data_IF_803907277103
#
_entry.id   IF_803907277103
#
_cell.length_a   1.000
_cell.length_b   1.000
_cell.length_c   1.000
_cell.angle_alpha   90.00
_cell.angle_beta   90.00
_cell.angle_gamma   90.00
#
_symmetry.space_group_name_H-M   'P 1'
#
loop_
_entity.id
_entity.type
_entity.pdbx_description
1 polymer ?
#
# COMPACT_ATOMS: atom_id res chain seq x y z
N UNK A 1 37.36 17.70 -2.63
CA UNK A 1 35.82 17.55 -1.74
C UNK A 1 36.28 17.42 -0.65
N UNK A 2 35.66 17.91 0.30
CA UNK A 2 35.62 17.76 1.85
C UNK A 2 34.75 16.58 2.10
N UNK A 3 35.61 15.29 2.90
CA UNK A 3 35.29 14.56 3.51
C UNK A 3 33.86 14.44 3.60
N UNK A 4 33.00 15.55 4.45
CA UNK A 4 32.16 15.27 4.88
C UNK A 4 31.08 15.86 3.56
N UNK A 5 31.24 16.42 2.52
CA UNK A 5 29.90 16.31 1.42
C UNK A 5 30.33 14.98 0.76
N UNK A 6 31.46 13.95 0.50
CA UNK A 6 31.52 12.71 0.11
C UNK A 6 30.29 12.04 0.57
N UNK A 7 30.72 11.87 2.28
CA UNK A 7 29.57 11.15 3.40
C UNK A 7 27.93 11.31 2.83
N UNK A 8 27.60 12.86 2.59
CA UNK A 8 26.26 13.28 2.74
C UNK A 8 26.30 13.02 1.25
N UNK A 9 26.85 12.92 0.06
CA UNK A 9 26.18 12.53 -1.19
C UNK A 9 26.39 10.84 -1.32
N UNK A 10 26.97 9.91 -0.29
CA UNK A 10 27.20 8.42 -0.25
C UNK A 10 25.55 8.04 0.19
N UNK A 11 25.23 9.14 1.39
CA UNK A 11 23.69 8.85 2.34
C UNK A 11 22.72 8.76 1.27
N UNK A 12 22.70 10.33 0.64
CA UNK A 12 21.48 10.57 -0.32
C UNK A 12 21.57 9.88 -1.34
N UNK A 13 22.77 9.32 -2.16
CA UNK A 13 22.51 8.16 -3.12
C UNK A 13 21.94 7.14 -2.85
N UNK A 14 22.50 6.32 -1.44
CA UNK A 14 22.26 5.09 -1.00
C UNK A 14 20.64 5.44 -0.66
N UNK A 15 19.77 6.39 -0.38
CA UNK A 15 18.73 6.65 0.54
C UNK A 15 17.63 6.50 -1.06
N UNK A 16 18.14 7.53 -2.21
CA UNK A 16 17.53 7.17 -3.61
C UNK A 16 17.45 5.55 -3.92
N UNK A 17 18.77 4.85 -3.92
CA UNK A 17 18.81 3.69 -4.26
C UNK A 17 17.78 2.50 -3.49
N UNK A 18 18.00 2.81 -2.30
CA UNK A 18 17.61 1.49 -1.71
C UNK A 18 15.61 2.19 -1.58
N UNK A 19 15.73 3.35 -2.21
CA UNK A 19 13.82 3.85 -1.90
C UNK A 19 13.58 3.27 -3.37
N UNK A 20 13.95 2.83 -4.24
CA UNK A 20 14.11 2.57 -5.79
C UNK A 20 13.94 1.22 -5.42
N UNK A 21 14.49 0.45 -4.67
CA UNK A 21 14.69 -0.51 -4.89
C UNK A 21 13.38 -1.27 -4.08
N UNK A 22 13.05 -0.47 -2.94
CA UNK A 22 11.83 -1.18 -2.54
C UNK A 22 10.35 -0.81 -2.99
N UNK A 23 10.27 0.29 -3.75
CA UNK A 23 9.52 0.20 -5.32
C UNK A 23 9.13 -0.29 -5.86
N UNK A 24 10.36 -1.01 -6.46
CA UNK A 24 10.57 -1.98 -7.63
C UNK A 24 9.57 -3.12 -7.07
N UNK A 25 10.13 -3.80 -5.46
CA UNK A 25 9.24 -4.81 -4.83
C UNK A 25 8.38 -4.61 -4.61
N UNK A 26 7.60 -3.60 -4.31
CA UNK A 26 6.67 -3.17 -4.01
C UNK A 26 5.37 -2.96 -5.54
N UNK A 27 5.98 -2.71 -6.73
CA UNK A 27 5.17 -2.82 -7.95
C UNK A 27 5.17 -4.45 -8.60
N UNK A 28 6.40 -5.11 -8.06
CA UNK A 28 6.60 -6.69 -8.46
C UNK A 28 5.06 -7.02 -7.99
N UNK A 29 5.02 -6.98 -6.89
CA UNK A 29 4.25 -7.78 -5.67
C UNK A 29 2.43 -7.65 -6.27
N UNK A 30 2.46 -6.33 -6.79
CA UNK A 30 1.40 -5.64 -7.73
C UNK A 30 0.88 -5.97 -8.74
N UNK A 31 1.78 -6.08 -9.92
CA UNK A 31 2.16 -7.03 -11.04
C UNK A 31 2.26 -5.84 -12.11
N UNK A 32 2.85 -4.29 -10.91
CA UNK A 32 2.98 -3.61 -12.36
C UNK A 32 4.56 -3.18 -13.31
N UNK A 33 4.73 -4.38 -13.98
CA UNK A 33 5.80 -4.61 -14.43
C UNK A 33 6.50 -3.62 -15.79
N UNK A 34 5.99 -2.61 -16.03
CA UNK A 34 6.76 -1.57 -16.78
C UNK A 34 7.31 -0.86 -15.53
N UNK A 35 6.74 -0.55 -14.53
CA UNK A 35 7.11 0.29 -13.14
C UNK A 35 7.89 -0.34 -12.49
N UNK A 36 8.06 -1.44 -12.16
CA UNK A 36 9.31 -2.24 -11.78
C UNK A 36 10.25 -2.48 -12.49
N UNK A 37 10.09 -2.60 -13.86
CA UNK A 37 11.39 -2.30 -14.77
C UNK A 37 12.15 -1.41 -14.81
N UNK A 38 11.10 -0.01 -14.87
CA UNK A 38 11.58 1.68 -14.71
C UNK A 38 12.66 1.29 -13.48
N UNK A 39 12.18 1.09 -12.10
CA UNK A 39 12.47 1.49 -11.32
C UNK A 39 13.85 0.36 -11.25
N UNK A 40 14.17 -0.63 -11.30
CA UNK A 40 15.21 -1.83 -11.43
C UNK A 40 16.12 -0.74 -12.11
N UNK A 41 15.54 -0.53 -13.46
CA UNK A 41 16.53 0.18 -14.13
C UNK A 41 17.41 1.20 -13.70
N UNK A 42 16.77 2.38 -12.95
CA UNK A 42 17.21 3.34 -12.05
C UNK A 42 18.15 3.07 -11.13
N UNK A 43 17.35 2.20 -10.01
CA UNK A 43 18.53 1.35 -8.96
C UNK A 43 19.56 1.12 -9.39
N UNK A 44 20.11 0.22 -10.36
CA UNK A 44 21.23 -0.17 -10.83
C UNK A 44 22.01 0.96 -11.70
N UNK A 45 21.25 1.92 -12.47
CA UNK A 45 22.53 3.05 -12.55
C UNK A 45 22.59 3.17 -11.37
N UNK A 46 21.60 3.73 -10.53
CA UNK A 46 22.57 4.68 -9.13
C UNK A 46 23.80 3.62 -8.95
N UNK A 47 23.41 2.28 -8.54
CA UNK A 47 24.21 1.07 -7.83
C UNK A 47 25.61 1.43 -8.79
N UNK A 48 25.70 1.40 -10.20
CA UNK A 48 26.94 1.61 -10.53
C UNK A 48 27.61 2.52 -10.41
N UNK A 49 27.28 4.07 -10.32
CA UNK A 49 27.56 5.36 -10.25
C UNK A 49 28.11 5.40 -8.58
N UNK A 50 27.52 4.97 -7.84
CA UNK A 50 27.68 4.98 -6.69
C UNK A 50 28.73 4.34 -6.11
N UNK A 51 28.85 2.84 -6.27
CA UNK A 51 30.39 1.72 -6.08
C UNK A 51 31.29 2.67 -6.81
N UNK A 52 31.33 2.61 -8.52
CA UNK A 52 32.58 2.85 -8.52
C UNK A 52 33.12 4.16 -7.87
N UNK A 53 32.22 5.49 -7.75
CA UNK A 53 32.75 6.59 -6.80
C UNK A 53 33.17 5.78 -5.24
N UNK A 54 32.95 5.09 -4.36
CA UNK A 54 33.37 4.14 -3.10
C UNK A 54 34.44 3.63 -3.56
N UNK A 55 34.43 2.91 -4.13
CA UNK A 55 35.59 1.56 -4.42
C UNK A 55 37.07 2.14 -4.58
N UNK A 56 36.94 3.15 -5.89
CA UNK A 56 38.01 3.86 -6.14
C UNK A 56 38.48 5.32 -5.05
N UNK A 57 37.77 5.59 -4.00
CA UNK A 57 37.72 6.69 -3.47
C UNK A 57 38.75 6.36 -2.17
N UNK A 58 39.61 7.24 -1.14
CA UNK A 58 40.00 7.05 0.49
C UNK A 58 39.21 6.55 1.50
N UNK A 59 39.61 5.08 1.57
CA UNK A 59 38.42 4.18 2.41
C UNK A 59 38.46 4.69 4.20
N UNK A 60 37.91 5.41 4.05
CA UNK A 60 37.79 6.21 5.59
C UNK A 60 36.40 5.36 6.69
N UNK A 61 36.81 4.72 7.44
CA UNK A 61 35.65 3.87 8.48
C UNK A 61 34.23 4.99 8.64
N UNK A 62 34.05 6.13 8.10
CA UNK A 62 32.81 7.00 8.41
C UNK A 62 32.43 6.74 7.15
N UNK A 63 33.02 6.70 5.72
CA UNK A 63 32.39 6.37 4.42
C UNK A 63 31.07 4.58 4.72
N UNK A 64 31.75 3.87 5.96
CA UNK A 64 30.87 2.39 5.58
C UNK A 64 29.74 2.90 6.56
N UNK A 65 30.22 3.50 7.78
CA UNK A 65 28.93 4.29 8.75
C UNK A 65 27.80 5.01 8.11
N UNK A 66 28.40 6.17 7.25
CA UNK A 66 27.45 6.84 5.88
C UNK A 66 27.06 5.78 5.15
N UNK A 67 27.54 4.38 4.62
CA UNK A 67 26.82 3.86 3.63
C UNK A 67 25.64 2.78 4.43
N UNK A 68 25.96 2.37 5.99
CA UNK A 68 24.58 1.68 6.55
C UNK A 68 23.71 2.97 6.91
N UNK A 69 23.91 4.02 7.59
CA UNK A 69 22.98 5.20 7.61
C UNK A 69 22.12 5.26 6.25
N UNK A 70 22.60 5.48 5.29
CA UNK A 70 21.94 5.40 3.92
C UNK A 70 20.88 4.79 3.70
N UNK A 71 21.53 3.52 3.75
CA UNK A 71 20.94 2.14 3.65
C UNK A 71 19.46 2.11 4.69
N UNK A 72 19.22 2.31 6.33
CA UNK A 72 18.55 2.38 7.17
C UNK A 72 17.73 3.40 6.36
N UNK A 73 17.99 4.91 6.39
CA UNK A 73 17.29 5.98 5.78
C UNK A 73 16.38 5.51 4.48
N UNK A 74 17.30 5.38 3.63
CA UNK A 74 16.17 4.39 2.27
C UNK A 74 15.37 3.57 2.37
N UNK A 75 15.62 2.79 2.98
CA UNK A 75 14.53 1.76 3.88
C UNK A 75 13.78 2.69 4.23
N UNK A 76 13.53 3.39 5.18
CA UNK A 76 12.32 4.19 6.07
C UNK A 76 11.52 4.69 4.77
N UNK A 77 12.52 5.45 4.17
CA UNK A 77 11.76 6.35 3.38
C UNK A 77 10.78 5.80 1.81
N UNK A 78 12.07 4.37 1.13
CA UNK A 78 11.24 3.91 0.48
C UNK A 78 9.93 2.86 0.78
N UNK A 79 9.74 2.58 2.33
CA UNK A 79 8.32 2.25 2.93
C UNK A 79 7.27 3.34 3.06
N UNK A 80 7.91 4.45 3.56
CA UNK A 80 6.55 5.86 3.92
C UNK A 80 6.18 6.28 2.10
N UNK A 81 7.15 6.20 1.22
CA UNK A 81 6.94 6.40 -0.37
C UNK A 81 5.67 4.90 -1.01
N UNK A 82 5.73 4.10 -0.34
CA UNK A 82 4.87 2.82 -0.56
C UNK A 82 4.25 3.07 0.07
N UNK A 83 3.70 3.29 1.14
CA UNK A 83 2.30 3.44 2.13
C UNK A 83 1.81 4.77 1.34
N UNK A 84 2.03 6.27 0.90
CA UNK A 84 1.74 7.21 0.52
C UNK A 84 0.93 6.93 -0.65
N UNK A 85 1.98 6.04 -1.60
CA UNK A 85 1.00 5.97 -2.67
C UNK A 85 -0.20 5.07 -2.60
N UNK A 86 -0.37 3.98 -1.76
CA UNK A 86 -1.29 3.74 -0.97
C UNK A 86 -2.25 3.39 -3.04
N UNK A 87 -1.46 2.53 -3.29
CA UNK A 87 -1.88 2.22 -5.01
C UNK A 87 -2.40 0.70 -4.77
N UNK A 88 -3.72 0.37 -5.38
CA UNK A 88 -4.22 -0.70 -5.24
C UNK A 88 -5.39 -0.89 -4.82
N UNK A 89 -5.98 -2.53 -4.27
CA UNK A 89 -7.43 -2.33 -3.99
C UNK A 89 -7.37 -3.21 -2.84
N UNK A 90 -7.54 -3.27 -1.55
CA UNK A 90 -8.08 -3.89 -0.53
C UNK A 90 -9.51 -4.53 -0.19
N UNK A 91 -9.46 -5.73 -0.19
CA UNK A 91 -10.70 -6.55 0.06
C UNK A 91 -10.65 -6.30 1.66
N UNK A 92 -11.98 -5.79 2.04
CA UNK A 92 -12.22 -5.53 3.60
C UNK A 92 -13.14 -7.18 4.00
N UNK A 93 -12.67 -7.91 4.65
CA UNK A 93 -13.83 -8.83 4.98
C UNK A 93 -13.73 -8.41 6.63
N UNK A 94 -15.26 -8.11 7.35
CA UNK A 94 -15.73 -8.65 8.27
C UNK A 94 -16.42 -9.59 8.80
N UNK A 95 -16.51 -9.95 10.24
CA UNK A 95 -17.56 -11.11 10.59
C UNK A 95 -18.38 -10.60 12.12
N UNK A 96 -19.36 -10.48 11.81
CA UNK A 96 -20.42 -9.69 13.17
C UNK A 96 -21.58 -10.98 13.40
N UNK A 97 -21.80 -10.86 14.42
CA UNK A 97 -23.01 -11.51 14.78
C UNK A 97 -24.16 -10.18 15.18
N UNK A 98 -23.98 -8.93 15.16
CA UNK A 98 -24.68 -7.88 15.44
C UNK A 98 -25.23 -7.75 13.93
N UNK A 99 -26.64 -7.46 13.72
CA UNK A 99 -27.24 -6.53 12.79
C UNK A 99 -26.43 -5.32 12.05
N UNK A 100 -26.03 -6.56 11.01
CA UNK A 100 -25.11 -5.22 9.69
C UNK A 100 -26.07 -4.40 9.17
N UNK A 101 -27.43 -4.41 8.67
CA UNK A 101 -28.53 -3.86 7.89
C UNK A 101 -28.30 -1.86 8.11
N UNK A 102 -27.82 -1.91 9.27
CA UNK A 102 -27.78 -0.01 9.32
C UNK A 102 -26.56 0.37 9.08
N UNK A 103 -25.26 -0.51 9.43
CA UNK A 103 -24.14 -0.08 8.62
C UNK A 103 -23.74 -0.82 7.11
N UNK A 104 -24.23 -1.39 6.46
CA UNK A 104 -24.65 -1.51 5.21
C UNK A 104 -25.33 -0.02 4.55
N UNK A 105 -26.68 0.41 5.23
CA UNK A 105 -27.03 1.28 4.47
C UNK A 105 -25.91 2.89 4.63
N UNK A 106 -25.29 2.51 6.01
CA UNK A 106 -24.28 3.89 5.97
C UNK A 106 -22.74 3.42 5.17
N UNK A 107 -22.67 2.61 4.85
CA UNK A 107 -21.61 2.20 3.97
C UNK A 107 -22.07 2.65 2.71
N UNK A 108 -23.05 1.78 2.22
CA UNK A 108 -23.31 2.59 0.91
C UNK A 108 -23.84 4.05 0.43
N UNK A 109 -24.32 4.47 1.78
CA UNK A 109 -24.59 6.22 1.86
C UNK A 109 -23.12 6.70 1.03
N UNK A 110 -21.87 6.48 2.04
CA UNK A 110 -20.64 6.78 2.16
C UNK A 110 -19.94 6.40 0.47
N UNK A 111 -20.58 5.37 -0.13
CA UNK A 111 -20.27 5.27 -1.50
C UNK A 111 -19.28 4.18 -1.42
N UNK A 112 -19.48 3.40 -0.60
CA UNK A 112 -18.90 1.95 -0.77
C UNK A 112 -19.60 0.63 -0.98
N UNK A 113 -19.37 -0.19 -2.04
CA UNK A 113 -19.85 -1.15 -2.36
C UNK A 113 -19.60 -2.40 -1.70
N UNK A 114 -20.74 -2.89 -0.46
CA UNK A 114 -20.78 -3.37 0.33
C UNK A 114 -21.65 -5.65 0.12
N UNK A 115 -21.13 -6.62 0.30
CA UNK A 115 -21.51 -7.57 -0.21
C UNK A 115 -22.07 -8.26 0.89
N UNK A 116 -23.21 -8.63 1.67
CA UNK A 116 -23.51 -9.64 2.96
C UNK A 116 -23.21 -11.22 2.37
N UNK A 117 -22.98 -11.83 3.09
CA UNK A 117 -22.83 -13.50 2.82
C UNK A 117 -23.69 -13.56 4.43
N UNK A 118 -24.49 -14.20 4.44
CA UNK A 118 -25.08 -15.34 5.78
C UNK A 118 -23.88 -16.35 5.30
N UNK A 119 -23.32 -16.84 6.96
CA UNK A 119 -22.56 -17.71 7.32
C UNK A 119 -22.85 -18.29 8.71
N UNK A 120 -22.50 -19.85 8.86
CA UNK A 120 -22.39 -19.93 10.36
C UNK A 120 -20.65 -20.06 11.04
N UNK A 121 -20.64 -19.65 12.19
CA UNK A 121 -19.51 -19.46 13.16
C UNK A 121 -19.35 -20.39 13.82
N UNK A 122 -18.36 -21.00 14.68
CA UNK A 122 -18.55 -22.09 16.01
C UNK A 122 -19.28 -21.69 16.99
N UNK A 123 -20.24 -20.20 16.91
CA UNK A 123 -20.48 -19.84 18.16
C UNK A 123 -21.94 -19.66 17.90
N UNK A 124 -22.06 -19.92 16.56
CA UNK A 124 -23.65 -19.67 15.85
C UNK A 124 -23.41 -18.86 14.43
N UNK A 125 -24.95 -18.19 13.55
CA UNK A 125 -24.97 -17.59 12.49
C UNK A 125 -24.60 -16.13 12.54
N UNK A 126 -23.83 -15.95 11.56
CA UNK A 126 -22.71 -14.58 11.66
C UNK A 126 -23.05 -13.89 10.81
N UNK A 127 -22.95 -12.41 10.04
CA UNK A 127 -23.19 -12.20 9.05
C UNK A 127 -21.28 -11.79 8.40
N UNK A 128 -20.83 -12.59 7.51
CA UNK A 128 -19.87 -11.80 6.85
C UNK A 128 -20.12 -10.20 5.62
N UNK A 129 -19.64 -9.19 5.80
CA UNK A 129 -19.69 -8.26 5.17
C UNK A 129 -18.28 -8.28 3.83
N UNK A 130 -18.38 -8.54 3.18
CA UNK A 130 -16.75 -8.09 2.05
C UNK A 130 -17.30 -6.82 1.23
N UNK A 131 -16.17 -6.01 1.08
CA UNK A 131 -16.19 -4.66 0.62
C UNK A 131 -15.01 -4.61 0.13
N UNK A 132 -14.89 -4.14 -1.23
CA UNK A 132 -13.33 -3.93 -2.09
C UNK A 132 -13.46 -2.45 -2.43
N UNK A 133 -12.74 -1.80 -1.84
CA UNK A 133 -12.37 -0.74 -1.80
C UNK A 133 -10.84 -0.40 -2.39
N UNK A 134 -10.21 1.02 -2.85
CA UNK A 134 -9.21 1.59 -3.13
C UNK A 134 -8.70 1.81 -1.98
N UNK A 135 -7.14 1.24 -1.19
CA UNK A 135 -6.31 1.08 -0.41
C UNK A 135 -6.20 2.44 0.56
N UNK A 136 -6.75 3.57 -0.33
CA UNK A 136 -6.51 5.37 0.34
C UNK A 136 -8.07 5.30 0.91
N UNK A 137 -8.89 4.74 0.77
CA UNK A 137 -9.73 4.92 1.68
C UNK A 137 -10.31 4.18 2.72
N UNK A 138 -9.31 3.39 2.86
CA UNK A 138 -9.27 2.17 4.32
C UNK A 138 -9.22 3.24 5.47
N UNK A 139 -8.30 4.48 5.66
CA UNK A 139 -8.13 5.51 6.53
C UNK A 139 -9.71 6.22 6.57
N UNK A 140 -10.49 6.09 6.09
CA UNK A 140 -12.26 7.11 6.07
C UNK A 140 -13.39 5.31 6.10
N UNK A 141 -12.58 4.26 5.90
CA UNK A 141 -13.34 3.18 6.67
C UNK A 141 -13.65 3.02 7.80
N UNK A 142 -12.21 2.69 8.53
CA UNK A 142 -11.75 2.21 9.90
C UNK A 142 -12.58 3.08 10.78
N UNK A 143 -12.70 4.57 10.96
CA UNK A 143 -13.67 5.21 11.92
C UNK A 143 -14.98 4.48 11.62
N UNK A 144 -15.51 4.51 10.47
CA UNK A 144 -17.45 3.77 10.28
C UNK A 144 -17.48 2.72 11.07
N UNK A 145 -16.13 1.51 10.87
CA UNK A 145 -16.36 0.02 11.65
C UNK A 145 -16.10 0.38 12.89
N UNK A 146 -15.19 0.74 13.56
CA UNK A 146 -15.33 1.60 14.87
C UNK A 146 -15.89 1.92 15.47
N UNK A 147 -16.93 2.80 15.03
CA UNK A 147 -18.47 3.20 15.62
C UNK A 147 -19.27 2.34 15.01
N UNK A 148 -19.11 1.39 14.23
CA UNK A 148 -19.98 0.19 14.21
C UNK A 148 -19.86 -0.68 15.73
N UNK A 149 -18.35 -1.48 15.40
CA UNK A 149 -18.43 -2.34 16.70
C UNK A 149 -16.80 -1.96 16.89
N UNK A 150 -16.60 -1.66 17.80
CA UNK A 150 -15.28 -1.47 18.70
C UNK A 150 -14.60 -2.58 18.59
N UNK A 151 -15.26 -3.85 18.92
CA UNK A 151 -14.89 -5.30 19.11
C UNK A 151 -15.02 -6.34 17.52
N UNK A 152 -15.06 -5.46 16.64
CA UNK A 152 -15.65 -6.02 15.46
C UNK A 152 -14.34 -7.25 15.04
N UNK A 153 -13.86 -7.95 14.40
CA UNK A 153 -13.36 -8.90 13.74
C UNK A 153 -13.41 -8.80 12.19
N UNK A 154 -12.05 -8.55 11.31
CA UNK A 154 -11.88 -8.32 10.24
C UNK A 154 -10.59 -8.14 9.59
N UNK A 155 -10.61 -8.93 8.76
CA UNK A 155 -9.42 -8.70 7.51
C UNK A 155 -9.55 -8.04 6.66
N UNK A 156 -7.81 -7.43 6.20
CA UNK A 156 -7.48 -6.83 4.99
C UNK A 156 -6.79 -7.75 4.23
N UNK A 157 -7.19 -8.30 2.86
CA UNK A 157 -6.91 -8.68 1.73
C UNK A 157 -6.20 -7.77 0.59
N UNK A 158 -4.44 -7.62 -0.06
CA UNK A 158 -4.64 -7.18 -0.85
C UNK A 158 -4.72 -8.24 -2.36
N UNK A 159 -5.59 -7.19 -3.05
CA UNK A 159 -6.24 -7.65 -4.35
C UNK A 159 -5.21 -7.40 -5.12
N UNK A 160 -4.63 -8.22 -6.29
CA UNK A 160 -3.79 -8.01 -6.95
C UNK A 160 -4.32 -8.05 -8.39
N UNK A 161 -5.55 -8.28 -8.91
CA UNK A 161 -6.27 -8.39 -10.15
C UNK A 161 -7.65 -9.10 -9.76
N UNK A 162 -8.79 -8.02 -10.43
CA UNK A 162 -10.18 -8.02 -10.49
C UNK A 162 -9.89 -7.89 -11.75
N UNK A 163 -11.07 -8.74 -12.64
CA UNK A 163 -11.72 -8.22 -13.34
C UNK A 163 -13.04 -7.07 -13.33
N UNK A 164 -12.69 -6.17 -14.55
CA UNK A 164 -14.38 -5.22 -14.65
C UNK A 164 -14.82 -5.23 -12.86
N UNK A 165 -14.86 -4.61 -12.43
CA UNK A 165 -15.31 -4.13 -11.05
C UNK A 165 -16.98 -3.35 -11.51
N UNK A 166 -17.34 -4.40 -10.88
CA UNK A 166 -19.11 -3.83 -11.17
C UNK A 166 -19.65 -2.16 -10.61
N UNK A 167 -20.49 -1.64 -11.13
CA UNK A 167 -20.68 -0.13 -10.33
C UNK A 167 -20.74 -0.53 -9.08
N UNK A 168 -21.62 -2.09 -8.63
CA UNK A 168 -21.78 -1.97 -7.64
C UNK A 168 -20.74 -1.44 -6.30
N UNK A 169 -19.37 -2.25 -7.04
CA UNK A 169 -18.14 -2.24 -6.11
C UNK A 169 -17.44 -0.70 -6.51
N UNK A 170 -18.02 -0.21 -7.55
CA UNK A 170 -17.28 1.42 -7.87
C UNK A 170 -17.65 2.10 -6.32
N UNK A 171 -16.74 2.35 -5.79
CA UNK A 171 -16.36 3.96 -4.70
C UNK A 171 -16.61 4.57 -5.46
N UNK A 172 -17.56 5.57 -5.12
CA UNK A 172 -17.34 7.23 -5.37
C UNK A 172 -16.59 7.80 -6.06
N UNK A 173 -15.35 7.23 -5.60
CA UNK A 173 -14.06 7.97 -5.96
C UNK A 173 -13.33 7.16 -7.28
N UNK A 174 -13.93 5.69 -7.72
CA UNK A 174 -13.97 5.48 -9.46
C UNK A 174 -14.97 6.30 -9.90
N UNK A 175 -14.80 6.99 -11.03
CA UNK A 175 -15.77 7.82 -12.08
C UNK A 175 -16.73 7.27 -12.44
N UNK A 176 -16.92 5.82 -12.44
CA UNK A 176 -18.44 4.85 -12.28
C UNK A 176 -19.82 5.17 -11.75
N UNK A 177 -19.07 6.30 -10.87
CA UNK A 177 -20.73 6.20 -9.54
C UNK A 177 -22.18 7.18 -10.27
N UNK A 178 -21.88 7.25 -11.54
CA UNK A 178 -23.03 7.89 -12.25
C UNK A 178 -24.10 6.71 -12.91
N UNK A 179 -23.99 5.57 -12.88
CA UNK A 179 -24.58 4.37 -13.97
C UNK A 179 -25.94 4.01 -12.74
N UNK A 180 -26.89 4.80 -12.75
CA UNK A 180 -27.79 4.12 -12.03
C UNK A 180 -28.34 2.16 -12.92
N UNK A 181 -28.52 2.21 -11.52
CA UNK A 181 -28.85 0.32 -11.60
C UNK A 181 -30.41 0.55 -12.47
N UNK A 182 -30.72 0.10 -13.53
CA UNK A 182 -32.00 -0.25 -13.96
C UNK A 182 -32.83 -0.85 -12.58
N UNK A 183 -33.94 -0.40 -12.22
CA UNK A 183 -34.97 -1.29 -10.88
C UNK A 183 -35.64 -2.35 -12.18
#
# INVERSE_FOLDING_TARGET
>A
MPLVLKCLLIVLARIVDVSMGTMRVAFIARGRKYLAAACGFTEILIWIVVVSRILTGPQHWLSYVAYALGFTLGTFAGMSLEERLAVGWSLVRIISNKPVADFMQRLSAAGFGVTRQDADGARGPVQVLVILMPRKRLGAFQPMLRDFDPAAFYTIEDVRHARDIPPAYATAATGAGKVRMPV
#
